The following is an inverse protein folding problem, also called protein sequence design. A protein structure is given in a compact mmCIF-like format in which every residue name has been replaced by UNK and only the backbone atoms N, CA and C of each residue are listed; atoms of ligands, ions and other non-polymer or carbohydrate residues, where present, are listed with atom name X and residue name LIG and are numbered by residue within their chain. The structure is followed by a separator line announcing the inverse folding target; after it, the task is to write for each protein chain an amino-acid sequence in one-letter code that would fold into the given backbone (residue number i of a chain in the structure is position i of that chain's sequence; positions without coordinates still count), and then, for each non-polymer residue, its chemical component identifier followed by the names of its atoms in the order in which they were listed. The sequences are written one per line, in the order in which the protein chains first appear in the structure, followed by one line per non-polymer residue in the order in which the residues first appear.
data_IF_738512347016
#
_entry.id   IF_738512347016
#
_cell.length_a   1.000
_cell.length_b   1.000
_cell.length_c   1.000
_cell.angle_alpha   90.00
_cell.angle_beta   90.00
_cell.angle_gamma   90.00
#
_symmetry.space_group_name_H-M   'P 1'
#
loop_
_entity.id
_entity.type
_entity.pdbx_description
1 polymer ?
#
# COMPACT_ATOMS: atom_id res chain seq x y z
N UNK A 1 -14.29 14.55 20.75
CA UNK A 1 -13.96 13.31 20.73
C UNK A 1 -13.12 13.51 19.01
N UNK A 2 -13.74 14.25 18.01
CA UNK A 2 -12.91 13.91 16.91
C UNK A 2 -11.33 14.48 16.88
N UNK A 3 -11.28 15.50 17.54
CA UNK A 3 -10.04 16.22 18.03
C UNK A 3 -9.04 15.11 18.67
N UNK A 4 -9.62 14.60 19.54
CA UNK A 4 -8.75 13.66 20.45
C UNK A 4 -8.57 12.57 19.41
N UNK A 5 -9.19 12.10 18.59
CA UNK A 5 -8.86 11.35 17.80
C UNK A 5 -7.43 11.47 16.69
N UNK A 6 -7.80 13.04 16.09
CA UNK A 6 -7.02 13.54 15.12
C UNK A 6 -5.27 13.53 16.13
N UNK A 7 -5.58 14.32 17.19
CA UNK A 7 -4.27 14.21 17.87
C UNK A 7 -3.57 13.10 18.44
N UNK A 8 -4.50 11.64 17.74
CA UNK A 8 -3.04 10.64 17.84
C UNK A 8 -2.73 10.28 16.52
N UNK A 9 -3.31 10.49 15.84
CA UNK A 9 -3.33 10.21 14.16
C UNK A 9 -4.19 11.15 13.37
N UNK A 10 -3.82 10.91 11.94
CA UNK A 10 -4.41 11.47 10.64
C UNK A 10 -5.03 10.49 10.58
N UNK A 11 -6.72 11.16 10.32
CA UNK A 11 -7.73 10.26 9.98
C UNK A 11 -8.58 11.04 9.03
N UNK A 12 -9.21 9.99 8.10
CA UNK A 12 -10.24 9.97 6.70
C UNK A 12 -11.73 10.49 7.22
N UNK A 13 -11.97 11.33 6.43
CA UNK A 13 -13.42 11.85 6.71
C UNK A 13 -14.22 10.81 7.43
N UNK A 14 -14.36 9.81 6.06
CA UNK A 14 -14.87 7.95 6.12
C UNK A 14 -14.80 7.44 7.72
N UNK A 15 -13.58 7.56 8.11
CA UNK A 15 -12.89 7.33 9.31
C UNK A 15 -13.64 7.52 10.68
N UNK A 16 -13.94 8.97 10.46
CA UNK A 16 -14.18 9.55 11.62
C UNK A 16 -15.83 9.59 11.56
N UNK A 17 -16.77 9.81 10.65
CA UNK A 17 -17.55 9.84 10.33
C UNK A 17 -18.15 8.26 10.40
N UNK A 18 -17.70 7.46 10.54
CA UNK A 18 -18.21 6.00 11.17
C UNK A 18 -17.90 5.47 12.46
N UNK A 19 -16.91 6.79 13.05
CA UNK A 19 -17.37 6.80 14.98
C UNK A 19 -18.12 7.55 15.15
N UNK A 20 -18.34 8.35 14.91
CA UNK A 20 -19.70 9.23 14.89
C UNK A 20 -20.99 8.65 15.20
N UNK A 21 -20.96 7.74 13.67
CA UNK A 21 -22.11 7.21 13.89
C UNK A 21 -21.92 6.01 15.10
N UNK A 22 -20.87 5.31 15.36
CA UNK A 22 -20.76 4.06 16.23
C UNK A 22 -21.22 4.49 17.50
N UNK A 23 -21.29 6.07 17.68
CA UNK A 23 -21.65 6.78 19.14
C UNK A 23 -23.14 7.22 19.11
N UNK A 24 -23.81 7.17 18.24
CA UNK A 24 -25.36 7.36 18.09
C UNK A 24 -25.13 9.11 17.38
N UNK A 25 -24.19 9.48 17.02
CA UNK A 25 -24.62 10.95 16.50
C UNK A 25 -25.30 11.10 15.38
N UNK A 26 -26.07 11.84 15.05
CA UNK A 26 -26.99 12.32 13.93
C UNK A 26 -26.31 12.16 12.35
N UNK A 27 -26.43 11.83 11.49
CA UNK A 27 -25.99 12.04 9.99
C UNK A 27 -25.39 13.10 9.74
N UNK A 28 -26.28 13.88 9.48
CA UNK A 28 -25.90 16.08 9.50
C UNK A 28 -25.52 16.39 10.45
N UNK A 29 -26.20 16.13 11.91
CA UNK A 29 -24.64 16.65 12.45
C UNK A 29 -23.22 16.47 12.89
N UNK A 30 -23.33 14.92 12.08
CA UNK A 30 -21.70 14.52 11.56
C UNK A 30 -21.25 15.36 10.92
N UNK A 31 -21.64 15.23 9.31
CA UNK A 31 -21.62 16.18 8.25
C UNK A 31 -21.39 17.49 8.51
N UNK A 32 -22.08 18.28 8.94
CA UNK A 32 -21.71 19.86 9.58
C UNK A 32 -20.38 19.78 10.52
N UNK A 33 -19.94 18.98 11.39
CA UNK A 33 -18.95 19.07 12.37
C UNK A 33 -17.65 18.69 11.17
N UNK A 34 -17.76 17.45 10.50
CA UNK A 34 -16.45 17.48 9.79
C UNK A 34 -16.41 18.17 8.34
N UNK A 35 -17.48 18.85 8.15
CA UNK A 35 -17.17 20.00 7.20
C UNK A 35 -16.39 20.88 8.24
N UNK A 36 -16.56 21.78 8.90
CA UNK A 36 -16.00 22.81 10.15
C UNK A 36 -14.47 21.80 10.19
N UNK A 37 -14.53 20.61 10.18
CA UNK A 37 -12.94 20.15 10.50
C UNK A 37 -12.15 20.03 9.23
N UNK A 38 -12.70 20.09 8.09
CA UNK A 38 -12.07 20.35 6.52
C UNK A 38 -11.67 21.42 6.21
N UNK A 39 -12.94 22.62 6.82
CA UNK A 39 -12.61 23.76 6.58
C UNK A 39 -11.49 24.27 7.23
N UNK A 40 -11.31 23.86 8.79
CA UNK A 40 -9.95 24.19 9.08
C UNK A 40 -8.56 23.52 9.02
N UNK A 41 -8.47 22.82 7.92
CA UNK A 41 -7.85 22.09 7.59
C UNK A 41 -7.23 21.04 8.53
N UNK A 42 -8.15 20.43 9.70
CA UNK A 42 -7.97 18.94 10.31
C UNK A 42 -8.28 18.06 9.81
N UNK A 43 -8.80 17.76 8.76
CA UNK A 43 -9.48 16.72 7.65
C UNK A 43 -8.86 16.61 6.53
N UNK A 44 -8.14 16.38 5.83
CA UNK A 44 -7.54 16.45 4.58
C UNK A 44 -7.52 15.10 3.86
N UNK A 45 -8.77 14.40 3.15
CA UNK A 45 -8.41 13.12 2.33
C UNK A 45 -6.96 13.44 1.35
N UNK A 46 -6.96 13.85 1.29
CA UNK A 46 -5.90 13.85 -0.12
C UNK A 46 -4.44 13.91 0.25
N UNK A 47 -4.27 14.93 1.41
CA UNK A 47 -2.76 14.74 2.36
C UNK A 47 -3.33 13.41 2.93
N UNK A 48 -4.00 13.04 3.47
CA UNK A 48 -3.70 11.89 4.33
C UNK A 48 -3.10 10.48 3.03
N UNK A 49 -3.96 10.53 1.77
CA UNK A 49 -3.82 9.43 0.55
C UNK A 49 -2.08 9.29 0.26
N UNK A 50 -1.86 10.67 0.16
CA UNK A 50 -0.71 11.12 -0.74
C UNK A 50 0.38 10.85 1.13
N UNK A 51 0.57 11.08 2.15
CA UNK A 51 1.10 10.38 3.18
C UNK A 51 0.98 8.93 3.42
N UNK A 52 -0.02 8.68 2.83
CA UNK A 52 0.11 7.19 2.96
C UNK A 52 0.41 6.41 1.93
N UNK A 53 0.23 6.19 0.69
CA UNK A 53 0.64 6.13 -0.12
C UNK A 53 2.44 6.43 0.11
N UNK A 54 3.36 8.07 0.34
CA UNK A 54 4.53 7.91 0.23
C UNK A 54 4.85 6.80 1.63
N UNK A 55 4.63 6.94 2.87
CA UNK A 55 5.07 5.80 4.09
C UNK A 55 5.04 4.70 3.31
N UNK A 56 4.01 3.66 2.74
CA UNK A 56 3.99 2.60 2.62
C UNK A 56 4.82 2.02 1.37
N UNK A 57 4.95 2.73 0.03
CA UNK A 57 6.00 3.20 -0.58
C UNK A 57 7.24 2.68 -0.22
N UNK A 58 7.62 3.73 0.94
CA UNK A 58 9.00 3.54 1.14
C UNK A 58 9.19 2.35 2.12
N UNK A 59 7.94 2.16 2.45
CA UNK A 59 8.24 1.36 4.29
C UNK A 59 8.37 -0.51 3.53
N UNK A 60 6.76 -0.39 2.48
CA UNK A 60 6.74 -1.90 3.04
C UNK A 60 6.83 -2.68 1.30
N UNK A 61 6.75 -1.49 0.34
CA UNK A 61 7.09 -2.24 -1.13
C UNK A 61 5.90 -2.50 -1.61
N UNK A 62 4.42 -1.88 -1.46
CA UNK A 62 3.44 -2.38 -1.67
C UNK A 62 3.09 -2.07 -3.06
N UNK A 63 2.63 -2.50 -4.04
CA UNK A 63 1.82 -2.35 -5.30
C UNK A 63 1.05 -1.59 -5.57
N UNK A 64 0.98 -0.20 -6.63
CA UNK A 64 -0.03 0.91 -6.29
C UNK A 64 -1.58 0.07 -6.06
N UNK A 65 -1.94 -1.08 -6.27
CA UNK A 65 -3.40 -1.92 -6.62
C UNK A 65 -3.66 -2.05 -5.28
N UNK A 66 -2.66 -2.23 -4.24
CA UNK A 66 -2.78 -2.66 -3.28
C UNK A 66 -2.78 -1.30 -2.28
N UNK A 67 -2.07 -0.22 -2.62
CA UNK A 67 -1.98 0.93 -2.23
C UNK A 67 -3.89 1.27 -2.18
N UNK A 68 -4.06 1.38 -3.45
CA UNK A 68 -5.21 1.86 -4.08
C UNK A 68 -6.43 0.96 -3.00
N UNK A 69 -6.66 -0.22 -3.05
CA UNK A 69 -7.72 -1.14 -1.90
C UNK A 69 -7.25 -0.65 -0.63
N UNK A 70 -6.73 -0.65 -0.34
CA UNK A 70 -6.11 -0.32 1.46
C UNK A 70 -6.63 1.43 1.33
N UNK A 71 -6.55 2.46 0.58
CA UNK A 71 -6.94 3.53 0.62
C UNK A 71 -8.61 4.05 0.68
N UNK A 72 -9.00 2.86 -0.45
CA UNK A 72 -10.56 2.44 -0.59
C UNK A 72 -11.07 1.53 0.88
N UNK A 73 -10.38 1.28 1.30
CA UNK A 73 -10.88 0.60 2.90
C UNK A 73 -10.80 1.37 3.61
N UNK A 74 -9.97 2.62 3.66
CA UNK A 74 -10.27 3.65 4.20
C UNK A 74 -11.26 4.64 3.92
N UNK A 75 -12.10 4.47 3.31
CA UNK A 75 -12.73 5.38 2.39
C UNK A 75 -12.57 6.84 1.83
N UNK A 76 -11.26 7.01 1.31
CA UNK A 76 -11.26 7.95 0.61
C UNK A 76 -11.73 7.26 -0.86
N UNK A 77 -11.95 8.50 -1.42
CA UNK A 77 -12.76 8.70 -2.74
C UNK A 77 -11.96 8.18 -4.09
N UNK A 78 -12.63 7.40 -5.15
CA UNK A 78 -11.39 7.14 -6.53
C UNK A 78 -10.55 8.57 -7.03
N UNK A 79 -11.46 9.61 -7.02
CA UNK A 79 -10.18 10.67 -7.50
C UNK A 79 -9.10 10.73 -6.85
N UNK A 80 -9.12 11.16 -5.68
CA UNK A 80 -7.95 11.57 -4.52
C UNK A 80 -6.85 10.15 -4.68
N UNK A 81 -7.71 9.12 -4.53
CA UNK A 81 -6.79 7.61 -4.62
C UNK A 81 -6.36 7.76 -6.34
N UNK A 82 -6.63 8.10 -7.06
CA UNK A 82 -5.89 8.36 -8.58
C UNK A 82 -4.39 9.24 -8.13
N UNK A 83 -5.18 10.31 -8.20
CA UNK A 83 -4.11 11.47 -7.70
C UNK A 83 -2.72 11.39 -6.56
N UNK A 84 -3.09 10.32 -5.72
CA UNK A 84 -2.16 10.04 -4.54
C UNK A 84 -1.28 9.17 -5.37
N UNK A 85 -1.77 8.56 -6.55
CA UNK A 85 -1.49 7.27 -7.04
C UNK A 85 -0.63 7.80 -8.09
N UNK A 86 -0.73 8.85 -8.81
CA UNK A 86 -0.48 9.09 -10.38
C UNK A 86 1.02 9.82 -10.02
N UNK A 87 1.75 9.76 -9.05
CA UNK A 87 3.13 10.07 -8.77
C UNK A 87 3.90 8.75 -8.72
N UNK A 88 3.30 7.89 -8.82
CA UNK A 88 3.84 6.41 -9.10
C UNK A 88 4.08 5.94 -9.95
N UNK A 89 5.34 6.08 -10.87
CA UNK A 89 5.75 5.12 -11.97
C UNK A 89 5.69 3.80 -11.98
N UNK A 90 4.34 3.01 -13.33
CA UNK A 90 4.87 1.96 -13.71
C UNK A 90 5.84 1.12 -13.58
N UNK A 91 6.97 1.57 -14.51
CA UNK A 91 8.40 1.07 -14.43
C UNK A 91 8.67 0.43 -12.80
N UNK A 92 8.81 2.13 -12.20
CA UNK A 92 8.70 1.80 -10.83
C UNK A 92 8.35 0.39 -10.25
N UNK A 93 7.24 0.39 -10.67
CA UNK A 93 6.82 -0.96 -9.56
C UNK A 93 7.43 -2.61 -10.30
N UNK A 94 8.18 -2.92 -11.32
CA UNK A 94 8.52 -4.02 -11.80
C UNK A 94 9.98 -3.76 -10.96
N UNK A 95 10.26 -2.79 -11.01
CA UNK A 95 12.16 -2.76 -10.27
C UNK A 95 11.84 -3.07 -8.78
N UNK A 96 10.91 -2.22 -8.26
CA UNK A 96 10.54 -3.10 -7.13
C UNK A 96 10.58 -4.04 -6.83
N UNK A 97 9.66 -4.68 -7.45
CA UNK A 97 9.15 -6.27 -7.09
C UNK A 97 11.07 -6.84 -7.96
N UNK A 98 11.75 -6.27 -8.51
CA UNK A 98 12.85 -7.19 -8.95
C UNK A 98 13.78 -6.94 -7.12
N UNK A 99 13.78 -6.11 -6.68
CA UNK A 99 14.84 -5.57 -5.76
C UNK A 99 14.43 -6.10 -4.45
N UNK A 100 12.76 -6.53 -4.27
CA UNK A 100 12.39 -7.29 -3.66
C UNK A 100 12.98 -8.56 -3.10
N UNK A 101 12.52 -9.20 -4.53
CA UNK A 101 13.55 -10.63 -4.81
C UNK A 101 14.74 -10.76 -4.09
N UNK A 102 15.83 -9.84 -5.24
CA UNK A 102 17.31 -9.99 -5.06
C UNK A 102 17.34 -9.69 -3.72
N UNK A 103 16.88 -9.10 -2.99
CA UNK A 103 17.03 -8.66 -1.28
C UNK A 103 16.85 -10.16 -0.39
N UNK A 104 15.89 -10.68 -0.98
CA UNK A 104 15.87 -12.73 -0.29
C UNK A 104 16.33 -13.66 -0.72
N UNK A 105 16.24 -13.15 -2.25
CA UNK A 105 17.48 -14.62 -2.82
C UNK A 105 18.95 -13.94 -2.11
N UNK A 106 19.19 -13.21 -1.77
CA UNK A 106 20.44 -13.05 -1.19
C UNK A 106 21.16 -13.52 0.07
N UNK A 107 19.77 -13.92 0.72
CA UNK A 107 19.69 -14.32 2.17
C UNK A 107 19.02 -16.02 2.41
N UNK A 108 18.96 -16.38 1.17
CA UNK A 108 18.43 -17.91 0.93
C UNK A 108 19.56 -19.06 0.12
N UNK A 109 19.55 -19.87 0.97
CA UNK A 109 20.42 -21.28 0.16
C UNK A 109 19.69 -21.99 -1.24
N UNK A 110 19.98 -21.54 -2.46
CA UNK A 110 19.83 -22.17 -3.57
C UNK A 110 20.12 -23.64 -4.01
N UNK A 111 19.61 -24.45 -4.41
CA UNK A 111 19.41 -26.08 -4.15
C UNK A 111 19.27 -26.55 -5.53
N UNK A 112 18.81 -28.07 -5.78
CA UNK A 112 18.53 -28.66 -6.71
C UNK A 112 17.21 -28.44 -7.17
N UNK A 113 15.98 -28.00 -6.21
CA UNK A 113 14.86 -27.64 -6.05
C UNK A 113 14.15 -26.34 -5.66
N UNK A 114 14.11 -25.41 -6.18
CA UNK A 114 14.03 -24.17 -5.65
C UNK A 114 12.29 -24.04 -5.56
N UNK A 115 11.93 -24.89 -6.05
CA UNK A 115 10.04 -24.43 -6.04
C UNK A 115 9.32 -23.97 -5.04
N UNK A 116 10.11 -24.50 -3.48
CA UNK A 116 9.67 -24.06 -2.18
C UNK A 116 10.48 -22.60 -1.99
N UNK A 117 10.71 -22.03 -2.84
CA UNK A 117 11.86 -20.52 -2.92
C UNK A 117 10.19 -19.64 -4.19
N UNK A 118 10.36 -20.49 -4.76
CA UNK A 118 9.57 -19.96 -5.94
C UNK A 118 8.39 -19.36 -5.51
N UNK A 119 7.45 -20.49 -4.64
CA UNK A 119 6.45 -20.38 -4.16
C UNK A 119 6.28 -19.83 -3.20
N UNK A 120 7.12 -19.48 -2.20
CA UNK A 120 7.07 -18.15 -1.18
C UNK A 120 7.13 -16.72 -1.72
N UNK A 121 8.32 -16.59 -2.56
CA UNK A 121 8.64 -15.47 -3.68
C UNK A 121 7.37 -15.23 -4.04
N UNK A 122 6.93 -15.53 -4.69
CA UNK A 122 5.94 -15.41 -5.37
C UNK A 122 4.71 -15.30 -4.49
N UNK A 123 4.36 -15.64 -3.29
CA UNK A 123 3.44 -15.78 -2.10
C UNK A 123 3.44 -14.58 -2.01
N UNK A 124 4.56 -13.94 -1.41
CA UNK A 124 5.39 -12.56 -0.56
C UNK A 124 4.46 -11.25 -1.65
N UNK A 125 5.21 -11.47 -3.44
CA UNK A 125 4.51 -10.34 -3.87
C UNK A 125 3.40 -10.42 -3.84
N UNK A 126 2.68 -11.40 -3.96
CA UNK A 126 0.77 -11.42 -4.11
C UNK A 126 0.29 -10.66 -2.86
N UNK A 127 0.72 -11.02 -1.66
CA UNK A 127 0.34 -10.33 -0.74
C UNK A 127 0.92 -8.94 -0.36
N UNK A 128 1.75 -8.57 -1.31
CA UNK A 128 1.57 -7.23 -1.54
C UNK A 128 1.35 -6.13 -2.72
N UNK A 129 0.29 -7.09 -3.08
CA UNK A 129 -0.72 -6.50 -4.21
C UNK A 129 0.14 -6.59 -5.37
N UNK A 130 0.96 -7.17 -6.04
CA UNK A 130 1.91 -7.88 -7.10
C UNK A 130 0.63 -8.27 -8.25
N UNK A 131 0.71 -8.08 -9.63
CA UNK A 131 -0.49 -9.22 -10.43
C UNK A 131 0.32 -10.15 -10.32
N UNK A 132 -0.06 -11.73 -10.52
CA UNK A 132 0.44 -12.77 -10.40
C UNK A 132 1.36 -13.38 -11.80
N UNK A 133 0.91 -12.28 -13.05
CA UNK A 133 1.73 -13.00 -13.90
C UNK A 133 2.98 -11.93 -13.53
N UNK A 134 3.22 -10.67 -13.10
CA UNK A 134 4.41 -9.82 -12.93
C UNK A 134 4.75 -10.75 -11.50
N UNK A 135 4.34 -11.13 -10.97
CA UNK A 135 5.04 -12.19 -9.41
C UNK A 135 5.61 -13.31 -10.15
N UNK A 136 5.39 -14.09 -10.96
CA UNK A 136 5.80 -15.01 -11.43
C UNK A 136 7.36 -14.89 -12.22
N UNK A 137 6.68 -13.75 -13.60
CA UNK A 137 7.77 -13.37 -14.27
C UNK A 137 9.09 -12.89 -13.39
N UNK A 138 9.14 -11.89 -12.59
CA UNK A 138 10.05 -11.28 -11.59
C UNK A 138 10.85 -12.41 -10.78
N UNK A 139 10.06 -13.27 -10.30
CA UNK A 139 10.83 -14.41 -9.03
C UNK A 139 11.46 -15.25 -10.14
N UNK A 140 10.82 -15.68 -11.52
CA UNK A 140 11.85 -16.70 -12.76
C UNK A 140 12.85 -15.93 -12.87
N UNK A 141 12.95 -14.87 -13.30
CA UNK A 141 14.03 -14.30 -14.01
C UNK A 141 14.81 -13.69 -12.65
N UNK A 142 14.76 -13.56 -11.92
CA UNK A 142 15.88 -12.79 -10.46
C UNK A 142 16.29 -14.85 -10.14
N UNK A 143 15.42 -15.68 -10.16
CA UNK A 143 16.12 -16.56 -9.55
C UNK A 143 17.13 -17.69 -10.76
N UNK A 144 17.08 -17.49 -11.94
CA UNK A 144 17.87 -17.40 -13.19
C UNK A 144 19.17 -16.78 -13.16
N UNK A 145 19.08 -15.40 -12.73
CA UNK A 145 20.04 -14.25 -12.56
C UNK A 145 20.74 -14.89 -11.32
N UNK A 146 20.21 -15.30 -10.68
CA UNK A 146 21.11 -15.44 -8.76
C UNK A 146 22.00 -16.60 -9.30
N UNK A 147 21.25 -17.82 -9.66
CA UNK A 147 22.30 -19.10 -10.35
C UNK A 147 23.25 -18.80 -11.21
N UNK A 148 22.96 -17.81 -12.13
CA UNK A 148 24.08 -17.11 -12.96
C UNK A 148 25.36 -17.01 -12.08
N UNK A 149 25.03 -15.93 -11.25
CA UNK A 149 26.13 -14.92 -10.15
C UNK A 149 27.08 -15.90 -8.98
N UNK A 150 26.06 -17.10 -8.72
CA UNK A 150 26.95 -18.56 -8.25
C UNK A 150 27.50 -19.26 -8.69
N UNK A 151 27.38 -19.47 -10.03
CA UNK A 151 28.38 -19.99 -11.15
C UNK A 151 29.89 -19.11 -11.62
N UNK A 152 29.75 -18.19 -11.21
CA UNK A 152 30.92 -17.41 -11.29
C UNK A 152 31.49 -17.33 -9.83
#
# INVERSE_FOLDING_TARGET
MCLRLLTARSHTRAELSGQLAKRGYPGDVSARVLDRLAAAGLVDDADFAEQWVRSRHARAGKSKRALAAELHTKGVDKETINTALAALDAGAERDRAEELVRAKLRRDTLGADDTRITRRLVGMLARRGYSQNLACEVVLAELNAERERRRV
#
